data_IF_981053968722
#
_entry.id   IF_981053968722
#
_cell.length_a   1.000
_cell.length_b   1.000
_cell.length_c   1.000
_cell.angle_alpha   90.00
_cell.angle_beta   90.00
_cell.angle_gamma   90.00
#
_symmetry.space_group_name_H-M   'P 1'
#
loop_
_entity.id
_entity.type
_entity.pdbx_description
1 polymer ?
#
# COMPACT_ATOMS: atom_id res chain seq x y z
N UNK A 1 4.45 -4.68 23.69
CA UNK A 1 5.07 -5.81 23.11
C UNK A 1 6.30 -4.85 22.65
N UNK A 2 6.89 -4.18 23.77
CA UNK A 2 7.85 -2.92 23.25
C UNK A 2 9.13 -4.07 23.67
N UNK A 3 9.23 -4.84 24.04
CA UNK A 3 10.52 -5.66 24.68
C UNK A 3 11.49 -6.32 23.69
N UNK A 4 11.65 -6.38 22.09
CA UNK A 4 12.69 -6.46 21.56
C UNK A 4 12.68 -5.28 20.61
N UNK A 5 13.04 -4.65 20.26
CA UNK A 5 13.66 -3.44 19.93
C UNK A 5 15.42 -3.38 20.48
N UNK A 6 15.93 -3.59 19.13
CA UNK A 6 17.63 -3.76 19.47
C UNK A 6 17.79 -2.45 18.40
N UNK A 7 18.95 -1.90 18.78
CA UNK A 7 19.85 -0.53 18.00
C UNK A 7 20.45 -1.46 16.41
N UNK A 8 20.16 -0.52 15.37
CA UNK A 8 21.09 -1.11 14.57
C UNK A 8 22.59 -1.28 14.48
N UNK A 9 23.23 -1.10 15.68
CA UNK A 9 24.31 -1.76 16.36
C UNK A 9 24.57 -2.64 17.24
N UNK A 10 23.34 -3.27 17.29
CA UNK A 10 23.09 -4.61 17.83
C UNK A 10 23.13 -5.94 16.15
N UNK A 11 23.91 -6.74 16.40
CA UNK A 11 24.19 -7.27 14.82
C UNK A 11 22.51 -8.22 14.91
N UNK A 12 21.85 -8.92 15.96
CA UNK A 12 20.69 -9.57 15.67
C UNK A 12 19.14 -7.98 15.52
N UNK A 13 19.60 -6.90 15.44
CA UNK A 13 18.70 -6.18 15.32
C UNK A 13 18.28 -6.56 13.79
N UNK A 14 16.48 -6.98 14.19
CA UNK A 14 15.93 -7.23 12.49
C UNK A 14 15.61 -6.14 11.91
N UNK A 15 16.17 -5.03 11.67
CA UNK A 15 16.47 -4.04 11.36
C UNK A 15 17.69 -4.09 10.37
N UNK A 16 18.35 -5.15 10.42
CA UNK A 16 19.95 -5.24 10.19
C UNK A 16 19.79 -6.76 9.08
N UNK A 17 18.29 -7.15 8.83
CA UNK A 17 18.13 -7.86 7.98
C UNK A 17 17.31 -7.28 6.60
N UNK A 18 18.19 -7.96 5.17
CA UNK A 18 17.53 -7.24 4.07
C UNK A 18 15.68 -7.55 3.87
N UNK A 19 15.21 -6.62 3.59
CA UNK A 19 13.57 -6.76 3.25
C UNK A 19 13.28 -8.40 2.56
N UNK A 20 12.31 -8.77 3.08
CA UNK A 20 11.63 -10.03 2.63
C UNK A 20 12.07 -10.63 1.03
N UNK A 21 11.76 -11.29 0.22
CA UNK A 21 12.26 -11.95 -0.89
C UNK A 21 10.35 -11.45 -1.27
N UNK A 22 10.67 -10.77 -2.33
CA UNK A 22 8.81 -10.79 -3.22
C UNK A 22 8.80 -11.73 -3.16
N UNK A 23 7.37 -12.55 -2.94
CA UNK A 23 6.13 -13.69 -3.49
C UNK A 23 6.48 -13.39 -5.04
N UNK A 24 6.25 -14.78 -5.43
CA UNK A 24 6.60 -14.85 -7.28
C UNK A 24 5.04 -14.80 -7.84
N UNK A 25 4.67 -13.67 -8.61
CA UNK A 25 3.06 -13.47 -9.15
C UNK A 25 2.59 -14.70 -10.01
N UNK A 26 3.37 -16.02 -10.46
CA UNK A 26 3.16 -17.12 -10.56
C UNK A 26 2.51 -17.92 -9.74
N UNK A 27 2.98 -17.94 -8.81
CA UNK A 27 2.92 -18.33 -7.31
C UNK A 27 0.78 -17.83 -7.15
N UNK A 28 1.10 -16.41 -7.03
CA UNK A 28 -0.58 -15.77 -6.83
C UNK A 28 -1.21 -16.33 -7.81
N UNK A 29 -0.75 -16.44 -9.21
CA UNK A 29 -2.14 -16.85 -10.20
C UNK A 29 -2.16 -18.22 -10.12
N UNK A 30 -1.18 -19.29 -9.64
CA UNK A 30 -1.50 -20.74 -8.90
C UNK A 30 -2.95 -20.57 -7.55
N UNK A 31 -2.80 -19.94 -7.28
CA UNK A 31 -3.59 -19.37 -5.48
C UNK A 31 -5.10 -19.19 -6.08
N UNK A 32 -4.74 -18.20 -6.70
CA UNK A 32 -6.31 -17.68 -7.35
C UNK A 32 -6.86 -18.89 -8.01
N UNK A 33 -6.49 -19.39 -8.69
CA UNK A 33 -6.71 -20.45 -9.90
C UNK A 33 -7.37 -21.90 -9.06
N UNK A 34 -6.68 -22.02 -7.67
CA UNK A 34 -6.80 -23.31 -7.20
C UNK A 34 -7.94 -22.74 -6.35
N UNK A 35 -8.43 -21.30 -5.42
CA UNK A 35 -9.23 -20.63 -4.74
C UNK A 35 -10.61 -20.83 -5.94
N UNK A 36 -10.23 -20.22 -6.58
CA UNK A 36 -11.68 -20.23 -7.77
C UNK A 36 -12.40 -21.06 -7.68
N UNK A 37 -11.70 -23.11 -7.85
CA UNK A 37 -11.92 -24.28 -8.50
C UNK A 37 -13.39 -24.45 -6.94
N UNK A 38 -13.36 -23.57 -5.89
CA UNK A 38 -14.00 -23.95 -4.95
C UNK A 38 -15.42 -23.37 -4.59
N UNK A 39 -15.68 -22.54 -6.12
CA UNK A 39 -17.22 -21.77 -6.33
C UNK A 39 -17.11 -21.98 -7.34
N UNK A 40 -18.79 -22.27 -8.00
CA UNK A 40 -19.58 -22.25 -9.01
C UNK A 40 -19.54 -21.42 -9.62
N UNK A 41 -19.18 -19.86 -9.19
CA UNK A 41 -19.96 -18.90 -9.60
C UNK A 41 -18.07 -18.57 -10.54
N UNK A 42 -16.94 -19.17 -10.40
CA UNK A 42 -16.15 -19.12 -11.50
C UNK A 42 -15.79 -20.56 -12.52
N UNK A 43 -16.83 -21.15 -12.25
CA UNK A 43 -16.29 -22.19 -13.29
C UNK A 43 -16.07 -21.63 -14.62
N UNK A 44 -17.47 -20.41 -14.94
CA UNK A 44 -17.49 -19.88 -16.33
C UNK A 44 -16.60 -18.87 -16.76
N UNK A 45 -15.67 -18.48 -15.65
CA UNK A 45 -15.09 -16.62 -15.74
C UNK A 45 -13.77 -17.42 -17.03
N UNK A 46 -14.04 -16.49 -18.48
CA UNK A 46 -13.18 -17.01 -19.43
C UNK A 46 -12.02 -15.99 -18.94
N UNK A 47 -11.15 -14.79 -17.81
CA UNK A 47 -10.27 -14.70 -17.32
C UNK A 47 -9.86 -15.31 -16.71
N UNK A 48 -10.21 -15.73 -15.63
CA UNK A 48 -9.40 -17.01 -14.60
C UNK A 48 -9.25 -18.27 -15.63
N UNK A 49 -9.99 -18.83 -16.32
CA UNK A 49 -9.55 -19.73 -17.75
C UNK A 49 -8.82 -19.15 -18.43
N UNK A 50 -8.38 -17.98 -18.58
CA UNK A 50 -6.98 -17.63 -19.47
C UNK A 50 -5.62 -18.16 -19.07
N UNK A 51 -5.46 -18.16 -17.16
CA UNK A 51 -4.69 -17.93 -16.85
C UNK A 51 -4.05 -19.37 -16.57
N UNK A 52 -4.89 -20.12 -16.64
CA UNK A 52 -4.13 -21.65 -16.63
C UNK A 52 -3.61 -21.91 -18.04
N UNK A 53 -3.40 -21.48 -18.97
CA UNK A 53 -2.56 -21.88 -19.99
C UNK A 53 -1.10 -21.06 -19.64
N UNK A 54 -1.23 -20.46 -18.79
CA UNK A 54 0.58 -20.14 -18.36
C UNK A 54 1.12 -21.26 -18.19
N UNK A 55 0.82 -22.34 -17.99
CA UNK A 55 2.00 -23.68 -17.76
C UNK A 55 2.36 -23.90 -18.58
N UNK A 56 1.89 -23.98 -20.28
CA UNK A 56 2.71 -23.59 -21.67
C UNK A 56 3.06 -22.48 -22.10
N UNK A 57 3.11 -21.28 -21.35
CA UNK A 57 3.94 -20.27 -21.37
C UNK A 57 5.31 -20.05 -20.59
N UNK A 58 5.34 -21.19 -19.14
CA UNK A 58 6.39 -20.78 -18.77
C UNK A 58 7.19 -22.51 -18.82
N UNK A 59 6.26 -22.62 -19.67
CA UNK A 59 7.31 -23.91 -20.16
C UNK A 59 8.80 -23.54 -21.71
N UNK A 60 7.63 -22.52 -22.26
CA UNK A 60 8.19 -21.77 -23.41
C UNK A 60 9.58 -20.74 -22.72
N UNK A 61 8.91 -20.01 -21.84
CA UNK A 61 10.13 -19.09 -21.06
C UNK A 61 10.97 -19.59 -20.13
N UNK A 62 10.95 -20.70 -19.54
CA UNK A 62 12.22 -21.31 -19.23
C UNK A 62 12.89 -21.58 -19.97
N UNK A 63 12.82 -22.27 -21.50
CA UNK A 63 13.10 -22.30 -22.21
C UNK A 63 14.32 -21.44 -22.72
N UNK A 64 13.92 -20.58 -23.21
CA UNK A 64 13.88 -19.34 -23.61
C UNK A 64 15.26 -18.72 -22.29
N UNK A 65 15.27 -18.83 -21.24
CA UNK A 65 16.09 -18.45 -20.05
C UNK A 65 17.49 -19.22 -20.07
N UNK A 66 16.91 -20.37 -20.29
CA UNK A 66 18.46 -21.17 -20.29
C UNK A 66 18.70 -21.28 -21.25
N UNK A 67 18.47 -20.49 -22.09
CA UNK A 67 18.98 -20.09 -23.70
C UNK A 67 20.24 -18.97 -23.34
N UNK A 68 19.65 -17.96 -22.69
CA UNK A 68 20.26 -16.27 -22.54
C UNK A 68 20.81 -16.81 -21.45
N UNK A 69 21.18 -17.96 -20.47
CA UNK A 69 22.23 -17.86 -19.33
C UNK A 69 23.95 -18.77 -20.04
N UNK A 70 23.09 -19.83 -20.95
CA UNK A 70 24.06 -20.21 -21.71
C UNK A 70 24.92 -19.20 -22.50
N UNK A 71 24.64 -18.04 -23.12
CA UNK A 71 25.46 -16.39 -23.87
C UNK A 71 25.66 -15.90 -22.89
N UNK A 72 25.53 -16.17 -21.58
CA UNK A 72 26.11 -14.71 -20.37
C UNK A 72 27.39 -15.85 -20.05
N UNK A 73 28.33 -16.48 -20.46
CA UNK A 73 29.64 -17.11 -19.77
C UNK A 73 30.56 -15.66 -20.46
N UNK A 74 31.22 -15.51 -19.43
CA UNK A 74 32.59 -14.96 -19.08
C UNK A 74 32.69 -13.62 -19.73
N UNK A 75 32.30 -12.68 -19.13
CA UNK A 75 32.64 -11.19 -18.59
C UNK A 75 33.64 -11.13 -17.54
N UNK A 76 35.37 -10.74 -17.88
CA UNK A 76 36.33 -10.43 -16.81
C UNK A 76 36.37 -9.82 -15.93
N UNK A 77 34.97 -8.54 -15.73
CA UNK A 77 34.49 -7.55 -14.86
C UNK A 77 34.17 -8.11 -13.16
N UNK A 78 34.86 -9.23 -12.83
CA UNK A 78 33.81 -9.34 -11.65
C UNK A 78 35.14 -10.07 -10.23
N UNK A 79 36.20 -9.99 -10.91
CA UNK A 79 37.15 -10.27 -10.17
C UNK A 79 37.87 -9.04 -9.19
N UNK A 80 37.74 -8.17 -9.73
CA UNK A 80 37.94 -6.75 -9.28
C UNK A 80 37.20 -6.00 -7.85
N UNK A 81 36.19 -6.74 -7.56
CA UNK A 81 35.61 -6.02 -6.68
C UNK A 81 35.40 -6.66 -5.22
N UNK A 82 36.47 -7.45 -4.97
CA UNK A 82 36.63 -8.33 -3.85
C UNK A 82 37.92 -7.72 -3.15
N UNK A 83 38.66 -6.47 -3.08
CA UNK A 83 39.17 -5.61 -2.20
C UNK A 83 39.82 -4.27 -2.42
N UNK A 84 38.75 -4.26 -1.28
CA UNK A 84 38.77 -2.63 -0.80
C UNK A 84 37.63 -1.86 -0.03
N UNK A 85 36.87 -2.13 0.69
CA UNK A 85 36.14 -1.47 1.46
C UNK A 85 35.93 -1.65 2.90
N UNK A 86 36.93 -1.77 4.04
CA UNK A 86 36.71 -2.21 4.99
C UNK A 86 36.21 -0.76 6.01
N UNK A 87 35.04 0.06 5.94
CA UNK A 87 34.53 0.39 6.50
C UNK A 87 32.77 0.32 6.61
N UNK A 88 32.45 -0.20 7.62
CA UNK A 88 31.38 -0.62 8.59
C UNK A 88 30.28 -1.19 7.70
N UNK A 89 30.22 -1.85 6.52
CA UNK A 89 28.97 -2.37 6.02
C UNK A 89 28.41 -3.32 6.72
N UNK A 90 27.35 -2.78 7.04
CA UNK A 90 26.45 -3.62 7.08
C UNK A 90 26.02 -4.66 6.55
N UNK A 91 26.48 -5.57 6.34
CA UNK A 91 26.66 -6.82 5.22
C UNK A 91 25.23 -7.86 5.57
N UNK A 92 23.96 -7.07 5.47
CA UNK A 92 23.21 -7.67 5.48
C UNK A 92 22.85 -8.85 4.84
N UNK A 93 23.21 -10.04 5.50
CA UNK A 93 23.00 -11.43 4.61
C UNK A 93 21.99 -12.25 4.19
N UNK A 94 21.12 -11.98 5.89
CA UNK A 94 19.92 -12.63 5.57
C UNK A 94 18.90 -11.89 5.17
N UNK A 95 17.91 -12.58 4.49
CA UNK A 95 16.40 -11.86 4.95
C UNK A 95 15.48 -12.13 5.55
N UNK A 96 14.54 -11.11 5.90
CA UNK A 96 13.74 -11.11 6.84
C UNK A 96 12.55 -12.17 6.52
N UNK A 97 12.18 -12.65 7.53
CA UNK A 97 11.37 -13.72 7.04
C UNK A 97 9.73 -13.34 6.92
N UNK A 98 9.51 -11.88 7.14
CA UNK A 98 8.01 -11.32 7.32
C UNK A 98 8.39 -9.68 6.91
N UNK A 99 7.05 -9.34 6.27
CA UNK A 99 7.05 -7.97 6.69
C UNK A 99 7.00 -7.43 8.34
N UNK A 100 7.22 -6.25 8.71
CA UNK A 100 7.04 -5.43 9.85
C UNK A 100 6.92 -4.25 10.07
N UNK A 101 5.86 -4.12 11.13
CA UNK A 101 5.49 -2.28 10.91
C UNK A 101 6.31 -1.62 12.23
N UNK A 102 7.32 -2.43 13.05
CA UNK A 102 7.43 -2.00 14.18
C UNK A 102 8.89 -2.34 14.99
N UNK A 103 9.83 -2.96 14.15
CA UNK A 103 10.70 -3.95 14.02
C UNK A 103 12.21 -2.65 13.91
N UNK A 104 11.84 -0.99 13.42
CA UNK A 104 12.75 -0.18 13.87
C UNK A 104 12.90 0.74 15.20
N UNK A 105 14.42 0.58 15.91
CA UNK A 105 14.80 1.42 17.04
C UNK A 105 14.83 3.07 16.97
N UNK A 106 13.96 3.45 17.27
CA UNK A 106 13.49 4.71 17.87
C UNK A 106 14.61 5.28 19.15
N UNK A 107 15.64 6.12 19.06
CA UNK A 107 16.03 6.63 20.47
C UNK A 107 15.04 7.43 21.46
N UNK A 108 15.42 7.51 22.53
CA UNK A 108 14.20 8.10 23.55
C UNK A 108 13.40 9.45 23.09
N UNK A 109 14.92 10.49 22.69
CA UNK A 109 14.55 11.80 22.46
C UNK A 109 13.84 12.64 21.10
N UNK A 110 14.63 11.22 20.24
CA UNK A 110 13.72 10.99 18.92
C UNK A 110 12.26 11.02 18.68
N UNK A 111 12.09 10.20 19.53
CA UNK A 111 10.55 9.21 20.28
C UNK A 111 9.87 11.06 20.92
N UNK A 112 10.66 11.64 21.90
CA UNK A 112 9.93 11.97 22.33
C UNK A 112 9.25 13.77 21.35
N UNK A 113 10.66 13.96 20.30
CA UNK A 113 9.99 15.02 19.64
C UNK A 113 9.19 14.70 18.24
N UNK A 114 8.94 13.64 17.83
CA UNK A 114 7.94 13.02 16.93
C UNK A 114 6.71 13.26 18.14
N UNK A 115 6.65 12.81 19.00
CA UNK A 115 5.13 12.44 19.60
C UNK A 115 5.15 13.92 20.04
N UNK A 116 5.87 14.87 20.21
CA UNK A 116 5.67 15.97 21.10
C UNK A 116 4.89 17.03 19.68
N UNK A 117 5.86 16.84 18.55
CA UNK A 117 5.87 18.16 17.49
C UNK A 117 4.42 17.12 16.23
N UNK A 118 4.67 15.90 16.23
CA UNK A 118 3.48 15.63 14.65
C UNK A 118 2.36 14.53 15.75
N UNK A 119 2.11 14.30 16.63
CA UNK A 119 1.32 14.08 17.77
C UNK A 119 0.36 14.72 17.73
N UNK A 120 0.08 15.72 18.38
CA UNK A 120 -0.82 16.65 18.35
C UNK A 120 -1.46 17.25 17.29
N UNK A 121 -0.70 17.66 16.40
CA UNK A 121 -1.11 17.28 14.60
C UNK A 121 -1.92 16.80 13.89
N UNK A 122 -1.34 15.13 14.13
CA UNK A 122 -2.37 14.40 13.80
C UNK A 122 -3.50 14.00 14.43
N UNK A 123 -3.40 14.38 15.76
CA UNK A 123 -4.48 14.23 16.76
C UNK A 123 -5.38 14.96 16.45
N UNK A 124 -5.12 16.26 15.95
CA UNK A 124 -6.14 17.46 15.39
C UNK A 124 -6.34 16.82 14.46
N UNK A 125 -5.94 16.62 13.34
CA UNK A 125 -6.58 16.01 12.45
C UNK A 125 -7.78 15.15 12.17
N UNK A 126 -7.35 13.94 13.18
CA UNK A 126 -7.97 13.21 13.53
C UNK A 126 -9.77 13.39 14.09
N UNK A 127 -9.12 14.49 14.98
CA UNK A 127 -10.26 14.76 15.76
C UNK A 127 -11.30 15.39 15.30
N UNK A 128 -10.97 16.87 14.33
CA UNK A 128 -11.54 17.58 13.44
C UNK A 128 -12.14 16.74 12.37
N UNK A 129 -11.75 15.62 11.60
CA UNK A 129 -12.31 14.81 10.33
C UNK A 129 -13.51 14.41 11.36
N UNK A 130 -13.08 13.30 12.37
CA UNK A 130 -14.09 13.00 12.97
C UNK A 130 -15.37 13.24 13.94
N UNK A 131 -14.89 14.50 14.27
CA UNK A 131 -16.10 15.65 14.46
C UNK A 131 -17.26 15.80 13.41
N UNK A 132 -16.29 16.24 12.24
CA UNK A 132 -17.30 16.85 11.07
C UNK A 132 -18.07 15.31 10.26
N UNK A 133 -17.58 14.51 10.60
CA UNK A 133 -18.28 13.16 9.92
C UNK A 133 -19.38 12.81 10.92
N UNK A 134 -19.23 13.35 12.23
CA UNK A 134 -21.28 12.94 12.80
C UNK A 134 -21.34 14.11 12.72
N UNK A 135 -21.02 15.32 12.62
CA UNK A 135 -21.78 16.28 12.48
C UNK A 135 -22.53 16.01 10.86
N UNK A 136 -22.06 15.93 10.17
CA UNK A 136 -22.62 15.39 8.71
C UNK A 136 -23.61 14.33 8.50
N UNK A 137 -22.91 13.10 9.19
CA UNK A 137 -23.99 11.73 9.42
C UNK A 137 -25.28 12.29 10.32
N UNK A 138 -25.01 12.67 11.25
CA UNK A 138 -26.22 13.12 11.59
C UNK A 138 -27.38 14.29 11.05
N UNK A 139 -26.84 14.98 10.11
CA UNK A 139 -27.59 16.39 9.35
C UNK A 139 -28.10 15.33 8.71
N UNK A 140 -27.45 14.45 7.54
CA UNK A 140 -27.83 13.72 6.69
C UNK A 140 -28.92 12.30 7.01
N UNK A 141 -28.74 11.71 8.12
CA UNK A 141 -29.86 11.02 8.74
C UNK A 141 -31.12 12.24 8.98
N UNK A 142 -31.45 13.00 9.63
CA UNK A 142 -32.20 13.70 9.65
C UNK A 142 -32.95 14.66 8.45
N UNK A 143 -32.62 14.50 7.14
CA UNK A 143 -32.74 15.11 5.87
C UNK A 143 -32.34 16.77 5.40
N UNK A 144 -31.41 17.37 6.01
CA UNK A 144 -31.29 18.09 6.59
C UNK A 144 -29.64 18.68 5.21
N UNK A 145 -29.07 17.41 5.20
CA UNK A 145 -28.16 17.25 3.58
C UNK A 145 -28.23 16.39 2.92
N UNK A 146 -27.64 16.19 1.61
CA UNK A 146 -27.90 15.10 0.77
C UNK A 146 -26.21 14.56 0.58
N UNK A 147 -25.63 13.66 1.30
CA UNK A 147 -24.71 13.16 0.33
C UNK A 147 -24.45 13.72 -1.20
N UNK A 148 -23.33 13.85 -1.39
CA UNK A 148 -22.79 13.98 -3.03
C UNK A 148 -23.22 12.78 -3.57
N UNK A 149 -23.91 12.88 -5.07
CA UNK A 149 -24.24 11.80 -6.05
C UNK A 149 -22.68 10.86 -5.80
N UNK A 150 -23.03 9.37 -5.73
CA UNK A 150 -22.01 8.90 -5.88
C UNK A 150 -22.12 8.08 -7.40
N UNK A 151 -20.90 7.33 -8.25
CA UNK A 151 -20.86 7.16 -9.60
C UNK A 151 -19.97 5.62 -9.34
N UNK A 152 -20.86 4.36 -8.12
CA UNK A 152 -20.12 3.43 -7.81
C UNK A 152 -19.63 2.55 -8.86
N UNK A 153 -19.94 2.42 -9.92
CA UNK A 153 -18.86 1.85 -11.19
C UNK A 153 -17.97 2.40 -11.54
N UNK A 154 -18.07 3.57 -11.96
CA UNK A 154 -16.60 4.10 -12.10
C UNK A 154 -15.60 4.73 -10.71
N UNK A 155 -16.28 4.60 -9.60
CA UNK A 155 -15.68 4.61 -8.46
C UNK A 155 -14.95 2.70 -8.30
N UNK A 156 -15.46 2.00 -8.38
CA UNK A 156 -15.00 0.55 -8.39
C UNK A 156 -13.69 0.35 -9.12
N UNK A 157 -13.67 1.58 -10.61
CA UNK A 157 -12.85 1.28 -11.76
C UNK A 157 -11.58 2.35 -11.26
N UNK A 158 -11.84 3.59 -10.53
CA UNK A 158 -11.07 4.16 -10.25
C UNK A 158 -9.85 4.15 -9.10
N UNK A 159 -10.64 3.11 -8.04
CA UNK A 159 -10.03 2.70 -6.84
C UNK A 159 -9.01 1.23 -7.69
N UNK A 160 -9.08 0.60 -8.42
CA UNK A 160 -8.35 0.14 -9.44
C UNK A 160 -7.41 0.48 -10.28
N UNK A 161 -7.74 1.39 -10.93
CA UNK A 161 -7.12 1.92 -11.65
C UNK A 161 -6.22 3.24 -11.03
N UNK A 162 -6.50 3.55 -10.40
CA UNK A 162 -5.55 5.21 -9.78
C UNK A 162 -5.22 5.10 -8.50
N UNK A 163 -5.12 3.62 -8.26
CA UNK A 163 -4.75 3.77 -6.63
C UNK A 163 -3.90 2.62 -6.62
N UNK A 164 -3.01 2.35 -5.78
CA UNK A 164 -1.86 1.04 -4.99
C UNK A 164 -2.51 -0.16 -5.28
N UNK A 165 -4.02 -0.32 -5.78
CA UNK A 165 -4.55 -1.42 -5.64
C UNK A 165 -5.02 -1.68 -6.99
N UNK A 166 -4.19 -1.12 -7.88
CA UNK A 166 -4.03 -1.73 -9.66
C UNK A 166 -2.59 -2.90 -9.60
N UNK A 167 -1.91 -3.56 -8.34
CA UNK A 167 -1.40 -4.63 -8.29
C UNK A 167 -2.30 -6.17 -8.22
N UNK A 168 -3.55 -5.64 -8.03
CA UNK A 168 -4.11 -6.93 -8.55
C UNK A 168 -4.48 -7.37 -9.36
N UNK A 169 -4.56 -6.74 -10.52
CA UNK A 169 -4.43 -7.33 -11.81
C UNK A 169 -3.71 -8.29 -12.28
N UNK A 170 -4.58 -9.50 -12.64
CA UNK A 170 -4.05 -10.22 -13.80
C UNK A 170 -4.22 -10.82 -14.96
N UNK A 171 -5.37 -10.84 -15.24
CA UNK A 171 -6.30 -11.31 -16.63
C UNK A 171 -6.96 -9.54 -17.66
N UNK A 172 -6.59 -10.02 -18.65
CA UNK A 172 -7.95 -9.06 -19.26
C UNK A 172 -8.28 -9.78 -20.87
N UNK A 173 -9.15 -9.82 -21.03
CA UNK A 173 -9.81 -10.25 -22.55
C UNK A 173 -9.04 -9.52 -23.97
N UNK A 174 -9.44 -10.28 -24.82
CA UNK A 174 -9.12 -9.34 -26.09
C UNK A 174 -9.62 -8.03 -26.39
N UNK A 175 -9.57 -7.57 -26.60
CA UNK A 175 -10.10 -5.88 -27.21
C UNK A 175 -11.09 -6.42 -27.84
N UNK A 176 -10.99 -7.19 -28.64
CA UNK A 176 -11.93 -7.60 -29.83
C UNK A 176 -12.74 -8.99 -29.15
N UNK A 177 -12.91 -9.38 -28.37
CA UNK A 177 -13.87 -10.20 -27.44
C UNK A 177 -14.94 -9.57 -27.72
N UNK A 178 -15.91 -10.68 -27.71
CA UNK A 178 -17.59 -10.06 -27.37
C UNK A 178 -17.78 -9.59 -26.17
N UNK A 179 -16.81 -9.42 -24.89
CA UNK A 179 -17.08 -8.81 -23.95
C UNK A 179 -16.64 -7.59 -23.47
N UNK A 180 -15.55 -7.47 -24.75
CA UNK A 180 -15.06 -5.90 -25.06
C UNK A 180 -13.56 -6.14 -24.34
N UNK A 181 -13.20 -5.38 -23.81
CA UNK A 181 -12.11 -4.81 -23.01
C UNK A 181 -11.93 -4.56 -21.74
N UNK A 182 -11.97 -6.11 -20.79
CA UNK A 182 -12.17 -6.12 -19.73
C UNK A 182 -10.89 -6.25 -19.08
N UNK A 183 -10.43 -5.82 -18.08
CA UNK A 183 -9.77 -6.14 -17.43
C UNK A 183 -9.90 -6.96 -15.73
N UNK A 184 -9.32 -8.23 -15.09
CA UNK A 184 -9.98 -8.83 -14.08
C UNK A 184 -8.74 -8.67 -13.03
N UNK A 185 -9.25 -8.33 -11.71
CA UNK A 185 -8.69 -8.07 -10.30
C UNK A 185 -8.81 -8.76 -9.80
N UNK A 186 -7.92 -9.05 -8.74
CA UNK A 186 -8.41 -10.52 -8.14
C UNK A 186 -7.54 -11.25 -6.74
N UNK A 187 -8.19 -11.22 -5.27
CA UNK A 187 -7.71 -10.90 -4.24
C UNK A 187 -7.83 -12.53 -3.58
N UNK A 188 -6.75 -13.19 -3.77
CA UNK A 188 -6.81 -14.14 -3.64
C UNK A 188 -6.23 -14.16 -1.74
N UNK A 189 -7.04 -15.39 -1.55
CA UNK A 189 -7.35 -15.12 0.61
C UNK A 189 -7.89 -13.77 1.06
N UNK A 190 -8.89 -13.25 0.40
CA UNK A 190 -9.21 -11.46 1.10
C UNK A 190 -10.15 -11.73 2.21
N UNK A 191 -8.85 -10.52 3.23
CA UNK A 191 -9.04 -10.75 4.87
C UNK A 191 -10.23 -9.73 4.59
N UNK A 192 -11.51 -9.71 5.39
CA UNK A 192 -12.49 -8.60 5.75
C UNK A 192 -12.95 -9.09 6.62
N UNK A 193 -13.81 -8.21 7.45
CA UNK A 193 -14.79 -8.23 8.61
C UNK A 193 -16.17 -8.46 8.20
N UNK A 194 -17.43 -9.72 8.59
CA UNK A 194 -18.23 -9.67 8.30
C UNK A 194 -19.18 -9.18 9.12
N UNK A 195 -21.00 -9.25 9.00
CA UNK A 195 -21.79 -8.19 9.84
C UNK A 195 -21.57 -8.24 11.22
N UNK A 196 -21.07 -9.66 11.78
CA UNK A 196 -20.75 -9.71 13.52
C UNK A 196 -20.03 -8.92 14.24
N UNK A 197 -19.17 -8.19 12.71
CA UNK A 197 -17.49 -7.45 13.34
C UNK A 197 -16.37 -8.89 13.84
N UNK A 198 -16.91 -10.36 13.31
CA UNK A 198 -15.44 -11.14 13.03
C UNK A 198 -14.75 -11.20 11.79
N UNK A 199 -13.71 -11.26 11.89
CA UNK A 199 -12.64 -11.63 11.05
C UNK A 199 -12.55 -12.71 10.11
N UNK A 200 -12.68 -12.71 8.82
CA UNK A 200 -12.92 -13.52 8.03
C UNK A 200 -11.65 -13.63 6.50
N UNK A 201 -11.64 -14.82 6.21
CA UNK A 201 -10.76 -14.55 4.99
C UNK A 201 -11.28 -15.36 3.71
N UNK A 202 -12.30 -14.66 2.77
CA UNK A 202 -12.54 -14.76 1.23
C UNK A 202 -11.24 -16.21 0.68
N UNK A 203 -11.59 -16.65 0.27
CA UNK A 203 -10.60 -17.49 -0.89
C UNK A 203 -10.66 -16.68 -2.33
N UNK A 204 -11.72 -16.06 -2.68
CA UNK A 204 -11.35 -15.32 -4.14
C UNK A 204 -12.57 -14.09 -3.34
N UNK A 205 -11.47 -12.72 -3.49
CA UNK A 205 -12.30 -11.60 -4.04
C UNK A 205 -12.34 -12.23 -5.73
N UNK A 206 -12.60 -11.02 -6.06
CA UNK A 206 -12.80 -11.21 -7.73
C UNK A 206 -13.58 -9.76 -8.68
N UNK A 207 -13.09 -8.76 -9.26
CA UNK A 207 -13.24 -7.65 -9.72
C UNK A 207 -13.28 -7.31 -11.26
N UNK A 208 -13.82 -7.02 -11.95
CA UNK A 208 -13.80 -7.05 -13.71
C UNK A 208 -14.17 -5.31 -14.17
N UNK A 209 -13.78 -5.08 -14.68
CA UNK A 209 -13.78 -3.67 -15.21
C UNK A 209 -13.65 -3.65 -16.75
N UNK A 210 -14.15 -2.51 -17.46
CA UNK A 210 -13.79 -2.07 -18.42
C UNK A 210 -13.32 -1.10 -18.63
N UNK A 211 -12.06 -1.23 -19.39
CA UNK A 211 -10.95 -0.41 -19.40
C UNK A 211 -10.96 0.64 -20.41
N UNK A 212 -12.13 0.57 -21.45
CA UNK A 212 -12.29 1.51 -22.37
C UNK A 212 -13.13 2.55 -21.63
N UNK A 213 -14.55 2.41 -21.05
CA UNK A 213 -15.13 2.68 -20.34
C UNK A 213 -14.89 3.47 -18.83
N UNK A 214 -14.27 2.48 -18.17
CA UNK A 214 -13.27 2.89 -16.77
C UNK A 214 -14.90 2.35 -15.77
N UNK A 215 -15.43 1.62 -16.05
CA UNK A 215 -16.94 0.88 -15.56
C UNK A 215 -16.47 0.00 -14.63
N UNK A 216 -16.91 -0.38 -13.76
CA UNK A 216 -17.20 -1.62 -12.87
C UNK A 216 -18.41 -2.83 -13.62
N UNK A 217 -18.23 -3.72 -14.28
CA UNK A 217 -18.61 -4.78 -15.16
C UNK A 217 -18.98 -6.13 -13.99
N UNK A 218 -18.32 -6.88 -13.19
CA UNK A 218 -18.70 -7.73 -12.87
C UNK A 218 -18.35 -7.27 -10.71
N UNK A 219 -18.46 -8.53 -9.79
CA UNK A 219 -18.01 -8.37 -8.70
C UNK A 219 -17.99 -9.80 -8.10
N UNK A 220 -17.26 -10.62 -7.35
CA UNK A 220 -17.79 -12.13 -6.82
C UNK A 220 -17.13 -12.03 -5.61
N UNK A 221 -17.12 -12.20 -4.41
CA UNK A 221 -16.75 -12.70 -3.24
C UNK A 221 -17.38 -13.87 -2.87
N UNK A 222 -16.39 -15.31 -3.50
CA UNK A 222 -16.24 -16.76 -3.19
C UNK A 222 -17.86 -16.74 -4.20
N UNK A 223 -18.47 -17.42 -3.51
CA UNK A 223 -20.03 -17.54 -4.02
C UNK A 223 -21.08 -16.41 -4.00
N UNK A 224 -20.38 -15.47 -3.78
CA UNK A 224 -21.59 -14.10 -3.88
C UNK A 224 -21.02 -13.44 -4.79
N UNK A 225 -22.41 -13.12 -5.75
CA UNK A 225 -22.61 -11.88 -6.76
C UNK A 225 -22.81 -10.70 -5.41
N UNK A 226 -21.79 -9.47 -6.51
CA UNK A 226 -21.99 -8.38 -5.51
C UNK A 226 -22.18 -7.06 -6.51
N UNK A 227 -22.90 -6.38 -6.13
CA UNK A 227 -22.84 -4.66 -6.84
C UNK A 227 -21.73 -3.91 -6.31
N UNK A 228 -21.63 -3.20 -7.59
CA UNK A 228 -21.04 -1.85 -7.67
C UNK A 228 -20.67 -1.36 -5.90
N UNK A 229 -21.65 -0.94 -5.14
CA UNK A 229 -21.52 -0.17 -3.98
C UNK A 229 -20.77 -1.28 -2.84
N UNK A 230 -21.32 -2.98 -2.32
CA UNK A 230 -20.83 -3.37 -2.35
C UNK A 230 -19.09 -3.47 -2.50
N UNK A 231 -19.32 -3.90 -3.66
CA UNK A 231 -17.79 -3.94 -4.48
C UNK A 231 -16.49 -2.68 -3.64
N UNK A 232 -17.26 -1.48 -3.58
CA UNK A 232 -16.41 -0.38 -3.33
C UNK A 232 -16.41 -0.43 -2.06
N UNK A 233 -17.18 -1.13 -1.13
CA UNK A 233 -16.93 -1.05 0.50
C UNK A 233 -15.16 -2.07 0.43
N UNK A 234 -16.19 -3.09 -0.15
CA UNK A 234 -14.46 -4.07 0.08
C UNK A 234 -13.28 -3.61 -0.52
N UNK A 235 -13.38 -2.76 -1.16
CA UNK A 235 -12.13 -2.53 -2.53
C UNK A 235 -11.19 -1.16 -1.15
N UNK A 236 -12.54 -0.72 -0.68
CA UNK A 236 -11.82 0.58 0.20
C UNK A 236 -11.41 0.27 1.80
N UNK A 237 -12.15 -1.12 2.14
CA UNK A 237 -11.77 -1.59 2.91
C UNK A 237 -10.11 -1.74 2.81
N UNK A 238 -9.78 -2.69 1.90
CA UNK A 238 -8.67 -4.13 1.62
C UNK A 238 -7.55 -2.47 1.62
N UNK A 239 -8.26 -1.28 0.49
CA UNK A 239 -6.61 -0.40 0.78
C UNK A 239 -6.43 0.18 2.01
N UNK A 240 -7.35 0.27 3.19
CA UNK A 240 -6.74 0.53 4.31
C UNK A 240 -6.73 -0.59 5.43
N UNK A 241 -7.24 -1.62 5.50
CA UNK A 241 -6.55 -2.78 6.18
C UNK A 241 -5.23 -3.27 5.88
N UNK A 242 -5.27 -4.20 4.75
CA UNK A 242 -4.37 -5.55 4.18
C UNK A 242 -3.33 -4.84 2.96
N UNK A 243 -3.85 -3.92 2.47
CA UNK A 243 -2.90 -3.21 1.63
C UNK A 243 -1.88 -2.04 1.34
N UNK A 244 -2.42 -1.20 2.73
CA UNK A 244 -1.85 -0.17 2.67
C UNK A 244 -0.78 -0.13 3.83
N UNK A 245 -1.14 -0.56 4.58
CA UNK A 245 0.28 -1.46 5.54
C UNK A 245 1.18 -2.29 5.02
N UNK A 246 0.69 -2.77 4.23
CA UNK A 246 2.28 -3.67 3.32
C UNK A 246 3.38 -2.10 3.05
N UNK A 247 2.57 -1.11 2.79
CA UNK A 247 3.69 0.21 2.06
C UNK A 247 4.16 0.35 3.19
N UNK A 248 3.82 0.88 4.43
CA UNK A 248 4.63 1.36 5.47
C UNK A 248 5.55 0.33 6.13
N UNK A 249 4.88 -1.65 6.13
CA UNK A 249 5.61 -2.34 6.38
C UNK A 249 7.28 -2.12 5.22
N UNK A 250 6.88 -2.03 4.31
CA UNK A 250 8.18 -1.95 3.48
C UNK A 250 9.17 -1.07 3.68
N UNK A 251 8.47 0.03 3.75
CA UNK A 251 8.92 1.22 3.57
C UNK A 251 10.19 1.20 4.60
N UNK A 252 10.33 0.18 6.26
CA UNK A 252 10.81 0.39 7.35
C UNK A 252 12.37 0.49 6.61
N UNK A 253 12.90 -0.69 5.43
CA UNK A 253 13.77 -0.82 4.56
C UNK A 253 14.90 0.51 3.88
N UNK A 254 13.84 0.97 4.24
CA UNK A 254 13.70 2.45 3.39
C UNK A 254 14.37 3.67 4.21
N UNK A 255 14.73 3.36 5.72
CA UNK A 255 15.21 4.43 6.62
C UNK A 255 16.76 4.33 7.25
N UNK A 256 17.02 5.02 7.65
CA UNK A 256 17.99 4.98 8.20
C UNK A 256 18.47 6.06 10.07
N UNK A 257 18.31 5.36 10.74
CA UNK A 257 17.80 6.79 12.22
C UNK A 257 19.51 6.17 12.65
N UNK A 258 20.46 5.72 11.99
CA UNK A 258 22.04 6.23 13.11
C UNK A 258 22.64 7.24 12.87
N UNK A 259 22.53 7.76 14.19
CA UNK A 259 23.21 8.96 14.79
C UNK A 259 24.51 9.88 14.06
N UNK A 260 25.46 8.87 13.54
CA UNK A 260 26.13 8.91 12.51
C UNK A 260 25.57 9.63 10.79
N UNK A 261 24.50 9.57 10.59
CA UNK A 261 23.54 10.31 9.45
C UNK A 261 23.52 11.27 9.60
N UNK A 262 23.49 12.27 10.81
CA UNK A 262 23.40 13.51 11.37
C UNK A 262 24.51 13.99 10.30
N UNK A 263 25.47 13.60 10.44
CA UNK A 263 26.65 14.51 9.70
C UNK A 263 26.74 14.49 7.93
N UNK A 264 25.98 13.12 7.41
CA UNK A 264 25.81 13.17 6.24
C UNK A 264 24.99 13.83 5.52
N UNK A 265 23.38 13.18 6.36
CA UNK A 265 22.22 13.59 5.73
C UNK A 265 21.40 13.59 6.80
N UNK A 266 21.27 14.45 7.73
CA UNK A 266 20.62 15.50 8.78
C UNK A 266 18.97 15.70 8.30
N UNK A 267 18.44 15.60 6.96
CA UNK A 267 17.44 15.79 6.36
C UNK A 267 16.74 14.56 6.22
N UNK A 268 17.44 13.21 5.59
CA UNK A 268 16.80 12.39 5.93
C UNK A 268 16.86 11.24 7.17
N UNK A 269 17.87 11.53 8.42
CA UNK A 269 17.51 10.87 9.38
C UNK A 269 16.17 11.42 9.80
N UNK A 270 16.29 12.86 10.41
CA UNK A 270 14.71 13.61 10.74
C UNK A 270 13.17 12.66 9.70
N UNK A 271 13.53 12.73 8.60
CA UNK A 271 12.70 12.05 7.92
C UNK A 271 12.65 10.29 8.39
N UNK A 272 13.41 9.73 8.41
CA UNK A 272 13.68 8.36 8.55
C UNK A 272 12.75 8.13 10.57
N UNK A 273 12.93 8.83 11.15
CA UNK A 273 12.10 9.18 12.21
C UNK A 273 10.87 9.55 12.33
N UNK A 274 10.18 10.57 11.67
CA UNK A 274 8.82 10.71 10.85
C UNK A 274 8.39 9.32 10.85
N UNK A 275 8.59 8.15 9.77
CA UNK A 275 8.34 7.12 9.13
C UNK A 275 7.95 6.49 10.20
N UNK A 276 9.06 6.32 10.98
CA UNK A 276 8.65 5.07 11.94
C UNK A 276 7.75 5.38 13.19
N UNK A 277 8.00 6.63 13.26
CA UNK A 277 6.73 7.18 14.47
C UNK A 277 5.16 7.37 13.87
N UNK A 278 4.95 7.83 12.56
CA UNK A 278 3.90 7.41 11.96
C UNK A 278 3.41 6.15 11.86
N UNK A 279 4.03 5.31 11.37
CA UNK A 279 3.84 3.19 11.35
C UNK A 279 3.87 3.11 13.15
N UNK A 280 4.13 3.53 13.67
CA UNK A 280 3.92 3.11 15.31
C UNK A 280 2.98 4.02 15.78
N UNK A 281 2.03 5.00 15.46
CA UNK A 281 0.60 5.55 15.64
C UNK A 281 -0.08 4.80 14.62
N UNK A 282 -0.05 4.65 13.27
CA UNK A 282 -0.84 3.72 12.46
C UNK A 282 -0.83 2.29 13.25
N UNK A 283 0.00 1.89 13.85
CA UNK A 283 0.00 0.15 14.25
C UNK A 283 -0.43 0.04 15.41
N UNK A 284 0.51 0.72 16.29
CA UNK A 284 0.20 0.43 17.75
C UNK A 284 -0.78 1.35 18.30
N UNK A 285 -0.99 2.79 18.03
CA UNK A 285 -1.95 3.42 18.67
C UNK A 285 -3.43 3.53 18.15
N UNK A 286 -3.43 2.95 16.79
CA UNK A 286 -4.41 2.92 15.95
C UNK A 286 -5.32 1.40 16.95
N UNK A 287 -5.22 0.65 17.19
CA UNK A 287 -5.89 -0.33 17.90
C UNK A 287 -6.83 -0.12 19.00
N UNK A 288 -6.29 1.24 19.37
CA UNK A 288 -7.26 2.07 20.69
C UNK A 288 -7.67 2.67 20.40
N UNK A 289 -8.11 3.24 19.44
CA UNK A 289 -8.61 4.27 18.72
C UNK A 289 -10.16 3.47 18.38
N UNK A 290 -10.26 2.39 17.77
CA UNK A 290 -11.28 1.33 17.89
C UNK A 290 -11.98 1.79 18.70
N UNK A 291 -11.08 0.83 20.60
CA UNK A 291 -11.96 1.54 21.28
C UNK A 291 -12.78 2.61 21.57
N UNK A 292 -12.50 4.17 21.37
CA UNK A 292 -12.95 5.14 21.39
C UNK A 292 -13.95 5.63 20.49
N UNK A 293 -13.69 4.83 19.33
CA UNK A 293 -14.89 5.28 18.32
C UNK A 293 -15.94 4.09 18.59
N UNK A 294 -15.80 2.95 19.12
CA UNK A 294 -17.25 2.61 19.51
C UNK A 294 -17.73 2.95 20.80
N UNK A 295 -16.87 3.62 21.64
CA UNK A 295 -17.69 4.30 22.92
C UNK A 295 -18.22 5.57 22.54
N UNK A 296 -17.89 6.23 21.10
CA UNK A 296 -18.30 7.69 20.82
C UNK A 296 -19.86 7.18 19.82
N UNK A 297 -20.02 5.88 19.98
CA UNK A 297 -20.86 5.42 18.83
C UNK A 297 -20.68 5.82 17.49
N UNK A 298 -19.64 5.41 16.88
CA UNK A 298 -18.93 6.12 15.32
C UNK A 298 -18.51 4.54 14.65
N UNK A 299 -18.81 3.26 15.32
CA UNK A 299 -18.40 2.31 14.61
C UNK A 299 -18.89 1.31 15.97
N UNK A 300 -19.56 0.18 14.92
CA UNK A 300 -20.22 -0.98 16.28
C UNK A 300 -18.95 -1.57 17.33
N UNK A 301 -19.74 -1.72 18.44
CA UNK A 301 -19.30 -2.35 19.73
C UNK A 301 -18.06 -3.37 19.22
N UNK A 302 -18.40 -4.45 18.08
CA UNK A 302 -17.39 -5.44 17.99
C UNK A 302 -16.07 -5.46 17.32
N UNK A 303 -15.87 -4.42 16.74
CA UNK A 303 -14.53 -3.41 16.46
C UNK A 303 -13.86 -3.62 18.12
N UNK A 304 -14.63 -3.46 19.08
CA UNK A 304 -13.41 -2.87 20.53
C UNK A 304 -13.47 -4.55 21.01
N UNK A 305 -13.77 -5.52 20.24
CA UNK A 305 -13.21 -6.74 21.15
C UNK A 305 -11.96 -7.34 21.14
N UNK A 306 -11.63 -8.16 22.20
CA UNK A 306 -10.54 -9.09 22.57
C UNK A 306 -9.74 -9.07 21.54
N UNK A 307 -10.34 -10.06 19.86
CA UNK A 307 -9.82 -10.49 18.82
C UNK A 307 -9.06 -9.56 17.98
N UNK A 308 -9.84 -8.02 17.88
CA UNK A 308 -9.31 -7.49 17.49
C UNK A 308 -9.56 -7.59 16.07
N UNK A 309 -10.83 -7.43 15.22
CA UNK A 309 -10.89 -7.73 13.98
C UNK A 309 -10.15 -7.04 12.69
N UNK A 310 -10.09 -6.13 12.62
CA UNK A 310 -8.83 -4.88 11.94
C UNK A 310 -7.60 -5.52 12.15
N UNK A 311 -7.25 -5.25 13.45
CA UNK A 311 -5.59 -5.71 13.70
C UNK A 311 -5.58 -7.48 13.01
N UNK A 312 -6.00 -8.41 13.00
CA UNK A 312 -6.35 -8.96 12.18
C UNK A 312 -6.18 -9.20 10.31
N UNK A 313 -7.07 -8.48 10.21
CA UNK A 313 -6.86 -7.97 8.59
C UNK A 313 -5.31 -7.24 8.34
N UNK A 314 -5.23 -6.72 8.58
CA UNK A 314 -3.90 -5.35 9.11
C UNK A 314 -2.65 -6.81 8.86
N UNK A 315 -2.75 -7.54 9.81
CA UNK A 315 -1.47 -8.48 10.05
C UNK A 315 -1.62 -9.58 8.88
N UNK A 316 -2.79 -10.20 8.33
CA UNK A 316 -2.83 -10.60 7.39
C UNK A 316 -2.36 -10.19 5.92
N UNK A 317 -2.61 -9.01 5.67
CA UNK A 317 -1.83 -8.26 4.94
C UNK A 317 -0.39 -7.97 4.80
N UNK A 318 0.22 -7.97 6.15
CA UNK A 318 1.70 -7.80 6.29
C UNK A 318 2.45 -9.27 5.75
N UNK A 319 1.71 -10.73 6.50
CA UNK A 319 2.40 -12.09 6.30
C UNK A 319 1.92 -12.14 4.66
N UNK A 320 0.86 -11.60 3.97
CA UNK A 320 1.01 -12.23 2.38
C UNK A 320 2.00 -11.74 1.72
N UNK A 321 2.80 -10.45 2.57
CA UNK A 321 3.80 -10.05 2.12
C UNK A 321 3.58 -9.41 0.60
N UNK A 322 4.25 -8.57 -0.15
CA UNK A 322 4.62 -8.19 -2.16
C UNK A 322 4.86 -9.12 -2.44
N UNK A 323 3.93 -8.88 -3.53
CA UNK A 323 3.52 -9.94 -4.94
C UNK A 323 4.42 -9.44 -5.95
N UNK A 324 5.32 -10.04 -7.01
CA UNK A 324 5.91 -9.31 -7.85
C UNK A 324 4.34 -8.80 -8.92
N UNK A 325 4.47 -7.89 -9.38
CA UNK A 325 3.27 -7.26 -10.07
C UNK A 325 3.78 -6.52 -11.71
N UNK A 326 4.29 -7.58 -12.24
CA UNK A 326 5.25 -7.09 -13.84
C UNK A 326 4.69 -6.88 -14.88
N UNK A 327 3.12 -7.43 -14.44
CA UNK A 327 2.28 -7.31 -15.39
C UNK A 327 0.91 -6.17 -15.44
N UNK A 328 1.66 -5.26 -14.80
CA UNK A 328 0.55 -3.81 -14.61
C UNK A 328 1.00 -2.79 -15.68
N UNK A 329 2.16 -3.08 -16.32
CA UNK A 329 2.58 -2.92 -17.28
C UNK A 329 1.29 -2.34 -18.50
N UNK A 330 0.46 -3.51 -18.71
CA UNK A 330 -0.30 -3.16 -19.98
C UNK A 330 -1.43 -2.43 -19.12
N UNK A 331 -1.78 -2.09 -18.41
CA UNK A 331 -3.03 -0.70 -17.81
C UNK A 331 -2.29 0.86 -17.85
N UNK A 332 -0.76 0.61 -18.39
CA UNK A 332 -0.10 2.08 -18.18
C UNK A 332 -1.11 3.12 -19.08
N UNK A 333 -1.77 2.32 -20.39
CA UNK A 333 -2.51 3.33 -21.41
C UNK A 333 -3.73 3.89 -20.73
N UNK A 334 -4.16 2.84 -19.72
CA UNK A 334 -5.44 2.92 -18.68
C UNK A 334 -5.67 3.35 -17.79
N UNK A 335 -4.51 4.03 -17.06
CA UNK A 335 -4.20 4.94 -16.09
C UNK A 335 -3.16 5.98 -15.49
N UNK A 336 -3.35 6.98 -15.24
CA UNK A 336 -2.41 7.79 -15.58
C UNK A 336 -1.52 8.05 -13.94
N UNK A 337 -2.31 6.95 -13.28
CA UNK A 337 -1.19 6.56 -11.74
C UNK A 337 0.14 5.47 -12.17
N UNK A 338 -0.69 4.52 -12.79
CA UNK A 338 0.52 3.77 -12.99
C UNK A 338 1.22 4.08 -14.36
N UNK A 339 1.07 4.73 -15.37
CA UNK A 339 1.75 5.26 -16.10
C UNK A 339 3.06 6.23 -15.26
N UNK A 340 2.26 6.53 -14.46
CA UNK A 340 3.09 7.91 -13.65
C UNK A 340 4.27 7.23 -13.11
N UNK A 341 3.88 6.41 -11.82
CA UNK A 341 4.77 5.27 -10.85
C UNK A 341 5.64 4.37 -11.64
N UNK A 342 5.37 3.68 -12.65
CA UNK A 342 6.16 3.03 -13.83
C UNK A 342 7.41 3.85 -14.17
N UNK A 343 7.36 4.86 -14.47
CA UNK A 343 8.13 5.90 -15.41
C UNK A 343 8.90 6.62 -14.31
N UNK A 344 8.33 6.97 -13.00
CA UNK A 344 9.26 7.64 -11.62
C UNK A 344 9.88 6.84 -11.27
N UNK A 345 9.35 4.79 -10.93
CA UNK A 345 10.25 4.25 -10.14
C UNK A 345 11.36 4.02 -10.71
N UNK A 346 12.17 4.27 -12.47
CA UNK A 346 12.84 4.24 -13.26
C UNK A 346 14.15 5.14 -12.89
N UNK A 347 13.05 6.34 -12.81
CA UNK A 347 13.80 7.92 -12.44
C UNK A 347 14.22 7.67 -11.03
N UNK A 348 13.71 7.44 -10.19
CA UNK A 348 14.43 7.23 -8.95
C UNK A 348 15.26 6.12 -8.38
N UNK A 349 15.15 5.01 -9.08
CA UNK A 349 16.36 3.50 -9.12
C UNK A 349 17.58 4.71 -9.34
N UNK A 350 17.84 5.29 -10.51
CA UNK A 350 18.81 5.71 -10.99
C UNK A 350 19.42 6.82 -10.62
N UNK A 351 18.87 7.71 -10.05
CA UNK A 351 19.20 8.86 -9.03
C UNK A 351 19.94 8.04 -7.53
N UNK A 352 19.01 7.39 -7.04
CA UNK A 352 19.56 6.73 -5.74
C UNK A 352 21.16 5.88 -6.38
N UNK A 353 20.88 5.24 -7.21
CA UNK A 353 22.35 4.45 -7.51
C UNK A 353 23.55 6.02 -7.30
N UNK A 354 22.80 6.75 -8.00
CA UNK A 354 23.81 7.88 -8.13
C UNK A 354 24.83 9.03 -6.54
N UNK A 355 23.32 8.87 -5.97
CA UNK A 355 23.24 9.21 -4.30
C UNK A 355 23.24 8.02 -3.31
N UNK A 356 23.70 7.31 -3.78
CA UNK A 356 23.84 6.10 -3.10
C UNK A 356 24.58 6.24 -1.83
N UNK A 357 25.86 7.17 -1.63
CA UNK A 357 26.67 7.36 -0.67
C UNK A 357 25.67 8.29 0.90
N UNK A 358 24.60 8.75 0.33
CA UNK A 358 23.56 9.59 0.98
C UNK A 358 22.74 9.18 1.84
N UNK A 359 22.63 7.75 1.59
CA UNK A 359 22.07 6.85 1.82
C UNK A 359 22.05 5.26 2.51
N UNK A 360 23.05 5.44 3.62
CA UNK A 360 23.88 4.15 4.25
C UNK A 360 23.20 3.40 4.83
N UNK A 361 23.21 1.91 4.24
CA UNK A 361 22.09 0.51 4.30
C UNK A 361 21.25 1.05 4.34
N UNK A 362 20.23 2.33 3.35
CA UNK A 362 19.31 2.12 3.13
C UNK A 362 18.67 1.23 1.73
N UNK A 363 17.62 0.61 2.09
CA UNK A 363 17.19 -0.13 0.44
C UNK A 363 16.31 0.72 -0.35
N UNK A 364 16.33 0.99 -1.95
CA UNK A 364 16.39 2.04 -2.56
C UNK A 364 14.87 1.73 -2.92
N UNK A 365 14.57 0.29 -3.12
CA UNK A 365 13.07 0.35 -3.32
C UNK A 365 12.09 0.57 -2.61
N UNK A 366 12.24 0.04 -0.97
CA UNK A 366 11.75 0.41 -0.21
C UNK A 366 11.39 1.90 0.36
N UNK A 367 12.66 2.81 0.01
CA UNK A 367 12.78 3.85 -0.15
C UNK A 367 11.59 4.42 -1.22
N UNK A 368 11.67 3.84 -2.43
CA UNK A 368 10.43 4.40 -3.06
C UNK A 368 9.18 4.18 -2.56
N UNK A 369 8.92 3.14 -1.92
CA UNK A 369 7.24 2.80 -1.49
C UNK A 369 6.75 3.86 -0.62
N UNK A 370 8.22 3.71 0.37
CA UNK A 370 7.51 4.78 1.96
C UNK A 370 7.55 5.85 1.54
N UNK A 371 8.27 6.81 0.57
CA UNK A 371 8.05 7.90 -0.26
C UNK A 371 7.02 8.30 -1.35
N UNK A 372 7.38 7.88 -2.23
CA UNK A 372 6.43 7.76 -3.33
C UNK A 372 4.99 7.13 -3.62
N UNK A 373 5.37 6.10 -3.31
CA UNK A 373 3.78 5.23 -3.11
C UNK A 373 2.67 5.19 -2.56
N UNK A 374 3.63 5.42 -0.97
CA UNK A 374 2.38 5.94 -0.03
C UNK A 374 2.40 7.16 0.39
N UNK A 375 2.75 8.16 -0.67
CA UNK A 375 2.51 9.47 -0.37
C UNK A 375 1.13 9.66 -1.54
N UNK A 376 1.44 8.93 -1.99
CA UNK A 376 0.03 8.92 -3.74
C UNK A 376 -1.08 8.05 -3.15
N UNK A 377 -0.39 7.10 -2.15
CA UNK A 377 -1.73 6.52 -2.05
C UNK A 377 -2.35 7.10 -1.33
N UNK A 378 -2.53 7.32 -0.24
CA UNK A 378 -3.26 8.71 0.64
C UNK A 378 -3.94 9.85 -0.22
N UNK A 379 -2.73 10.62 -1.04
CA UNK A 379 -2.95 11.55 -1.68
C UNK A 379 -4.59 11.26 -2.93
N UNK A 380 -4.24 9.99 -3.68
CA UNK A 380 -5.88 9.31 -4.56
C UNK A 380 -6.47 8.66 -3.76
N UNK A 381 -6.36 8.62 -2.41
CA UNK A 381 -7.42 8.33 -1.40
C UNK A 381 -8.27 9.72 -1.14
N UNK A 382 -8.11 10.83 -1.07
CA UNK A 382 -8.43 11.85 -0.66
C UNK A 382 -9.28 12.47 -2.03
N UNK A 383 -8.64 12.32 -3.10
CA UNK A 383 -9.04 13.08 -4.22
C UNK A 383 -10.25 12.07 -4.90
N UNK A 384 -9.78 10.69 -5.08
CA UNK A 384 -11.03 9.75 -5.89
C UNK A 384 -12.20 9.75 -4.39
N UNK A 385 -12.39 8.79 -3.12
CA UNK A 385 -13.44 9.42 -2.62
C UNK A 385 -13.86 10.02 -1.57
N UNK A 386 -14.41 11.48 -2.36
CA UNK A 386 -14.57 12.68 -1.95
C UNK A 386 -15.53 12.64 -0.70
N UNK A 387 -16.47 11.67 -0.82
CA UNK A 387 -17.47 11.65 0.15
C UNK A 387 -17.41 10.66 1.02
N UNK A 388 -16.77 10.79 2.25
CA UNK A 388 -17.35 9.22 3.02
C UNK A 388 -18.34 8.78 3.17
N UNK A 389 -19.35 9.75 3.18
CA UNK A 389 -20.83 9.36 3.28
C UNK A 389 -21.29 8.54 2.38
N UNK A 390 -20.36 7.96 1.04
CA UNK A 390 -20.91 6.91 0.18
C UNK A 390 -20.60 5.62 0.89
N UNK A 391 -19.85 5.10 1.34
CA UNK A 391 -19.83 4.14 1.85
C UNK A 391 -21.21 3.82 2.93
N UNK A 392 -21.72 2.98 2.33
CA UNK A 392 -22.91 2.06 2.70
C UNK A 392 -22.79 1.43 4.52
N UNK A 393 -23.48 2.11 5.26
CA UNK A 393 -23.43 1.83 6.57
C UNK A 393 -24.37 0.83 6.91
N UNK A 394 -25.31 0.80 6.07
CA UNK A 394 -26.66 0.05 6.50
C UNK A 394 -27.18 -1.20 5.12
N UNK A 395 -25.64 -1.29 4.52
CA UNK A 395 -24.89 -2.68 4.07
C UNK A 395 -25.55 -3.86 4.56
N UNK A 396 -26.22 -4.97 4.35
CA UNK A 396 -26.58 -5.97 5.82
C UNK A 396 -25.14 -6.68 5.36
N UNK A 397 -24.20 -6.86 4.80
CA UNK A 397 -23.07 -7.69 4.59
C UNK A 397 -21.63 -7.03 4.88
N UNK A 398 -21.65 -5.90 4.50
CA UNK A 398 -20.67 -5.19 4.84
C UNK A 398 -20.31 -3.54 5.67
N UNK A 399 -21.53 -3.51 5.96
CA UNK A 399 -21.74 -1.97 6.59
C UNK A 399 -21.20 -1.93 7.90
N UNK A 400 -20.33 -3.42 8.70
CA UNK A 400 -18.93 -3.35 9.49
C UNK A 400 -17.79 -2.07 8.68
N UNK A 401 -17.36 -2.51 8.12
CA UNK A 401 -16.53 -2.28 6.99
C UNK A 401 -16.92 -0.85 6.34
N UNK A 402 -17.66 -0.47 6.05
CA UNK A 402 -18.05 0.95 5.70
C UNK A 402 -17.87 1.91 7.08
N UNK A 403 -18.16 1.56 8.00
CA UNK A 403 -18.32 2.40 9.66
C UNK A 403 -16.83 2.85 9.39
N UNK A 404 -15.77 1.57 9.64
CA UNK A 404 -14.06 2.32 9.96
C UNK A 404 -13.96 2.41 8.39
N UNK A 405 -14.46 2.51 7.14
CA UNK A 405 -14.37 3.09 6.34
C UNK A 405 -14.31 4.57 5.97
N UNK A 406 -15.79 5.12 6.51
CA UNK A 406 -15.79 6.76 6.81
C UNK A 406 -14.84 6.84 7.69
N UNK A 407 -14.73 6.12 8.94
CA UNK A 407 -13.57 7.14 9.94
C UNK A 407 -12.25 7.18 9.16
N UNK A 408 -11.95 6.36 8.93
CA UNK A 408 -10.65 6.59 7.92
C UNK A 408 -9.93 7.40 7.01
N UNK A 409 -10.95 7.65 6.15
CA UNK A 409 -11.62 8.42 5.09
C UNK A 409 -11.47 9.87 5.56
N UNK A 410 -12.15 10.03 6.93
CA UNK A 410 -12.62 11.83 7.04
C UNK A 410 -11.27 11.81 8.39
N UNK A 411 -10.29 11.03 8.70
CA UNK A 411 -9.77 11.36 9.98
C UNK A 411 -8.04 11.32 10.22
N UNK A 412 -8.06 10.23 8.78
CA UNK A 412 -6.48 9.99 8.40
C UNK A 412 -5.83 10.00 7.19
N UNK A 413 -6.81 10.13 6.08
CA UNK A 413 -6.05 10.74 4.80
C UNK A 413 -5.67 11.76 4.17
N UNK A 414 -6.30 12.92 4.63
CA UNK A 414 -5.67 13.81 4.38
C UNK A 414 -4.61 14.46 4.84
N UNK A 415 -3.62 15.38 4.01
CA UNK A 415 -2.53 15.69 4.67
C UNK A 415 -2.51 16.16 6.44
N UNK A 416 -1.22 16.14 7.34
CA UNK A 416 -1.44 16.67 8.43
C UNK A 416 -0.90 18.31 8.31
N UNK A 417 -2.15 18.93 9.36
CA UNK A 417 -1.61 20.33 9.70
C UNK A 417 -0.66 20.67 10.06
N UNK A 418 0.00 21.85 9.64
CA UNK A 418 0.92 22.70 11.10
C UNK A 418 1.91 21.62 11.46
N UNK A 419 2.30 21.02 10.30
CA UNK A 419 3.75 20.56 10.70
C UNK A 419 5.22 21.38 10.08
N UNK A 420 5.88 21.46 11.28
CA UNK A 420 7.20 22.54 11.47
C UNK A 420 8.26 22.29 10.36
N UNK A 421 8.27 20.90 9.67
CA UNK A 421 9.62 20.35 8.89
C UNK A 421 8.80 20.23 7.10
N UNK A 422 10.02 20.32 6.33
CA UNK A 422 9.46 20.41 5.25
C UNK A 422 9.87 18.68 4.72
N UNK A 423 8.69 18.29 4.29
CA UNK A 423 8.20 16.65 4.09
C UNK A 423 8.08 16.31 2.27
N UNK A 424 7.88 17.53 1.55
CA UNK A 424 8.02 17.38 0.19
C UNK A 424 8.89 16.91 -0.67
N UNK A 425 8.89 16.10 -1.78
CA UNK A 425 10.17 16.20 -2.51
C UNK A 425 10.23 17.73 -3.23
N UNK A 426 9.63 18.64 -4.04
CA UNK A 426 9.47 19.95 -3.91
C UNK A 426 9.61 21.17 -3.10
N UNK A 427 10.76 21.46 -3.20
CA UNK A 427 11.46 22.40 -2.29
C UNK A 427 12.11 21.50 -0.79
N UNK A 428 12.63 20.56 -1.06
CA UNK A 428 13.72 19.83 0.20
C UNK A 428 14.86 20.60 0.40
N UNK A 429 15.04 20.87 -0.40
CA UNK A 429 16.58 21.95 -0.91
C UNK A 429 18.04 20.33 -0.46
N UNK A 430 17.26 19.28 -0.52
CA UNK A 430 18.06 17.81 -0.49
C UNK A 430 18.23 17.70 -2.44
N UNK A 431 19.59 17.71 -3.05
CA UNK A 431 19.47 17.21 -3.93
C UNK A 431 19.23 16.00 -4.97
N UNK A 432 18.84 15.45 -4.44
CA UNK A 432 18.26 13.46 -4.74
C UNK A 432 16.73 13.86 -4.93
N UNK A 433 16.10 14.38 -3.88
CA UNK A 433 14.63 14.61 -4.11
C UNK A 433 14.32 15.75 -4.98
N UNK A 434 15.24 16.81 -5.26
CA UNK A 434 14.46 17.90 -5.81
C UNK A 434 15.03 17.27 -7.48
N UNK A 435 16.31 16.20 -7.68
CA UNK A 435 16.23 15.83 -9.11
C UNK A 435 15.14 14.88 -9.83
N UNK A 436 14.88 14.12 -8.60
CA UNK A 436 13.68 13.28 -9.08
C UNK A 436 12.43 14.01 -8.80
N UNK A 437 12.50 15.22 -8.68
CA UNK A 437 11.12 15.57 -8.25
C UNK A 437 11.21 16.41 -9.73
N UNK A 438 12.26 17.24 -10.28
CA UNK A 438 12.16 17.63 -11.33
C UNK A 438 11.81 16.76 -12.76
N UNK A 439 12.41 15.69 -12.52
CA UNK A 439 12.12 14.51 -13.51
C UNK A 439 10.61 14.49 -13.64
N UNK A 440 10.21 13.81 -11.99
CA UNK A 440 8.91 13.26 -12.15
C UNK A 440 7.57 14.41 -12.61
N UNK A 441 8.41 15.39 -12.48
CA UNK A 441 6.78 16.72 -12.94
C UNK A 441 7.09 16.87 -13.95
N UNK A 442 7.57 16.23 -15.26
CA UNK A 442 7.51 16.06 -16.52
C UNK A 442 6.86 15.57 -16.90
N UNK A 443 6.42 14.70 -15.94
CA UNK A 443 5.82 13.41 -16.64
C UNK A 443 3.94 13.72 -16.26
N UNK A 444 3.89 13.65 -14.87
CA UNK A 444 2.60 14.27 -14.63
C UNK A 444 2.76 14.97 -13.13
N UNK A 445 3.02 16.94 -12.64
CA UNK A 445 3.17 17.62 -12.33
C UNK A 445 2.41 17.48 -11.16
N UNK A 446 1.35 17.01 -11.24
CA UNK A 446 -0.35 17.05 -9.67
C UNK A 446 -0.02 15.90 -8.94
N UNK A 447 1.04 15.10 -9.59
CA UNK A 447 1.03 13.63 -8.80
C UNK A 447 2.34 14.12 -8.29
N UNK A 448 3.74 15.01 -8.93
CA UNK A 448 4.82 15.45 -8.89
C UNK A 448 5.07 16.10 -7.27
N UNK A 449 3.84 17.09 -7.41
CA UNK A 449 3.62 17.99 -6.79
C UNK A 449 3.10 17.07 -4.69
N UNK A 450 2.46 16.21 -5.16
CA UNK A 450 2.18 15.37 -3.67
C UNK A 450 3.20 13.74 -3.10
N UNK A 451 4.70 14.06 -4.01
CA UNK A 451 5.16 12.81 -3.54
C UNK A 451 6.48 13.76 -2.41
N UNK A 452 6.28 12.81 -1.20
CA UNK A 452 6.77 12.91 0.39
C UNK A 452 7.78 12.72 0.35
N UNK A 453 8.84 13.19 1.20
CA UNK A 453 10.14 12.83 1.77
C UNK A 453 10.00 11.45 2.88
N UNK A 454 8.81 11.20 3.20
CA UNK A 454 8.50 10.73 4.46
C UNK A 454 7.23 10.39 4.60
N UNK A 455 7.32 8.73 4.96
CA UNK A 455 5.32 8.70 5.42
C UNK A 455 5.16 9.85 6.45
N UNK A 456 4.37 10.58 6.35
CA UNK A 456 3.56 11.09 7.44
C UNK A 456 2.00 11.92 6.06
N UNK A 457 0.89 11.29 6.40
CA UNK A 457 -0.18 11.92 5.76
C UNK A 457 -1.37 12.35 6.93
#
# INVERSE_FOLDING_TARGET
MSGQRVTRRNKSSPSNLKLPDMKRMSENKQRIVENSKFHELFDDCELINSMFGLKETKRRNSLFRERAMRTISLTPGKLASLRGSVMGSLNMVEPAKELDMDHVYVGFFDFLWAYTFIGPCSYYLWKKGTLMLRLRDYLSSNGYITPAPCDYESMCATLLLEQTQAIHYYARTNPDSERGNVAGFYFANFPYVDENCEYRVADLFAVEIDLDTKKFVDGKLDDLVLNASETMILLWFNTIAAQHVKLHSTANWGLNLDETLEDVNPFFRRNSVVTVMYNFFGYTCFNRFMRIWADEGMVSEGWANEDKPFVQCVNHGIEDNVWQHSQIKELVKYSDFIHFVVSVRAIFMSEFAKCKHMFPGTDGEAMFVGTVLHSLDHTLMDWNMVDPLWLDVDDPRFGKMAEVGRVVKAGFVSDVPGLYFHKRFKGSGHPFYETVYAKAAKINKKLADHMDTCIIK
#
